data_IF_007718363287
#
_entry.id   IF_007718363287
#
_cell.length_a   1.000
_cell.length_b   1.000
_cell.length_c   1.000
_cell.angle_alpha   90.00
_cell.angle_beta   90.00
_cell.angle_gamma   90.00
#
_symmetry.space_group_name_H-M   'P 1'
#
loop_
_entity.id
_entity.type
_entity.pdbx_description
1 polymer ?
#
# COMPACT_ATOMS: atom_id res chain seq x y z
N UNK A 1 -9.77 -5.82 5.69
CA UNK A 1 -8.92 -5.04 5.87
C UNK A 1 -7.21 -4.67 5.88
N UNK A 2 -6.54 -5.21 6.59
CA UNK A 2 -5.18 -5.50 6.18
C UNK A 2 -4.54 -5.74 4.62
N UNK A 3 -4.99 -6.91 4.49
CA UNK A 3 -4.68 -7.39 3.20
C UNK A 3 -5.23 -6.62 1.97
N UNK A 4 -6.17 -6.48 2.47
CA UNK A 4 -6.76 -5.35 1.30
C UNK A 4 -5.53 -3.76 0.89
N UNK A 5 -5.40 -3.37 1.83
CA UNK A 5 -4.56 -2.24 2.02
C UNK A 5 -3.22 -2.42 1.15
N UNK A 6 -2.78 -3.83 1.96
CA UNK A 6 -1.60 -4.30 1.51
C UNK A 6 -1.56 -4.70 -0.22
N UNK A 7 -2.27 -5.27 -0.79
CA UNK A 7 -2.53 -5.46 -2.46
C UNK A 7 -2.59 -4.02 -2.99
N UNK A 8 -3.40 -2.94 -2.07
CA UNK A 8 -3.82 -1.82 -2.92
C UNK A 8 -2.50 -1.31 -3.00
N UNK A 9 -1.67 -1.56 -1.56
CA UNK A 9 0.19 -0.78 -2.25
C UNK A 9 0.88 -1.51 -3.25
N UNK A 10 0.75 -2.62 -3.25
CA UNK A 10 1.42 -3.32 -4.10
C UNK A 10 0.86 -2.66 -5.59
N UNK A 11 -0.38 -2.36 -6.25
CA UNK A 11 -0.70 -2.30 -7.24
C UNK A 11 -0.26 -0.97 -7.60
N UNK A 12 -0.25 0.00 -6.47
CA UNK A 12 0.09 1.58 -6.79
C UNK A 12 1.55 1.24 -7.08
N UNK A 13 2.39 0.58 -6.44
CA UNK A 13 3.83 0.63 -6.69
C UNK A 13 4.30 0.19 -7.73
N UNK A 14 3.57 -1.09 -8.40
CA UNK A 14 3.49 -1.60 -10.04
C UNK A 14 3.00 -0.05 -11.25
N UNK A 15 2.52 0.47 -10.82
CA UNK A 15 1.32 1.47 -11.34
C UNK A 15 3.07 2.49 -11.73
N UNK A 16 3.09 2.67 -10.24
CA UNK A 16 4.16 3.54 -10.13
C UNK A 16 5.76 3.70 -11.05
N UNK A 17 6.27 2.21 -10.88
CA UNK A 17 7.17 2.05 -11.70
C UNK A 17 7.00 1.80 -13.32
N UNK A 18 5.55 1.39 -13.76
CA UNK A 18 5.38 1.65 -14.99
C UNK A 18 5.51 3.01 -15.56
N UNK A 19 4.84 4.10 -14.59
CA UNK A 19 4.67 5.79 -15.14
C UNK A 19 6.38 6.16 -15.25
N UNK A 20 6.94 5.63 -14.05
CA UNK A 20 8.35 5.86 -13.87
C UNK A 20 8.98 5.57 -15.75
N UNK A 21 9.02 4.22 -15.88
CA UNK A 21 9.56 3.67 -16.82
C UNK A 21 9.02 4.37 -18.41
N UNK A 22 7.79 4.77 -18.64
CA UNK A 22 7.27 5.54 -19.45
C UNK A 22 8.08 6.81 -19.80
N UNK A 23 7.93 7.54 -18.26
CA UNK A 23 8.96 8.93 -18.18
C UNK A 23 9.68 9.29 -18.74
N UNK A 24 10.87 7.88 -18.46
CA UNK A 24 12.27 7.75 -18.70
C UNK A 24 12.35 7.47 -20.53
N UNK A 25 11.34 6.97 -20.93
CA UNK A 25 11.22 6.55 -22.76
C UNK A 25 10.89 7.91 -23.21
N UNK A 26 9.79 8.52 -22.73
CA UNK A 26 9.46 10.14 -23.01
C UNK A 26 10.66 10.54 -23.43
N UNK A 27 11.49 11.20 -21.98
CA UNK A 27 12.47 11.91 -21.81
C UNK A 27 13.91 11.77 -23.03
N UNK A 28 13.95 10.58 -23.42
CA UNK A 28 14.65 10.17 -24.71
C UNK A 28 14.10 10.91 -26.47
N UNK A 29 13.06 10.97 -25.80
CA UNK A 29 12.51 11.34 -27.58
C UNK A 29 12.52 12.43 -27.59
N UNK A 30 13.23 13.19 -28.73
CA UNK A 30 13.03 14.34 -29.58
C UNK A 30 11.76 15.12 -29.95
N UNK A 31 11.64 16.17 -30.13
CA UNK A 31 10.50 17.12 -30.57
C UNK A 31 9.52 16.67 -32.01
N UNK A 32 11.01 16.29 -32.56
CA UNK A 32 10.26 15.42 -33.76
C UNK A 32 9.79 13.74 -33.76
N UNK A 33 9.62 13.49 -32.70
CA UNK A 33 9.19 12.26 -32.54
C UNK A 33 7.28 12.37 -31.88
N UNK A 34 6.48 11.91 -32.92
CA UNK A 34 5.31 11.57 -32.90
C UNK A 34 5.09 10.70 -31.45
N UNK A 35 3.88 11.06 -30.46
CA UNK A 35 3.53 10.18 -29.32
C UNK A 35 2.05 10.52 -29.42
N UNK A 36 1.50 9.00 -29.41
CA UNK A 36 0.23 8.48 -29.53
C UNK A 36 -0.26 8.46 -27.89
N UNK A 37 -1.48 8.96 -27.28
CA UNK A 37 -2.32 8.33 -26.50
C UNK A 37 -3.73 7.57 -26.64
N UNK A 38 -3.42 6.59 -26.30
CA UNK A 38 -4.64 5.77 -25.84
C UNK A 38 -5.92 5.71 -25.19
N UNK A 39 -7.03 6.16 -25.89
CA UNK A 39 -7.98 6.81 -25.34
C UNK A 39 -9.41 5.38 -25.46
N UNK A 40 -9.83 4.22 -24.87
CA UNK A 40 -10.50 3.47 -24.92
C UNK A 40 -9.95 2.58 -26.79
N UNK A 41 -11.17 2.53 -27.47
CA UNK A 41 -10.39 2.21 -29.05
C UNK A 41 -9.38 3.33 -29.43
N UNK A 42 -9.51 4.03 -29.64
CA UNK A 42 -8.78 5.33 -30.37
C UNK A 42 -7.25 5.75 -29.62
N UNK A 43 -6.16 5.98 -31.17
CA UNK A 43 -5.27 6.49 -30.37
C UNK A 43 -5.63 7.97 -31.15
N UNK A 44 -5.05 9.22 -30.11
CA UNK A 44 -4.63 10.24 -29.81
C UNK A 44 -3.36 11.13 -30.21
N UNK A 45 -3.28 12.02 -31.40
CA UNK A 45 -1.73 12.19 -31.33
C UNK A 45 -1.34 13.45 -30.10
N UNK A 46 -0.26 13.17 -29.31
CA UNK A 46 -0.22 14.54 -28.41
C UNK A 46 1.06 15.02 -28.51
N UNK A 47 1.28 16.06 -27.90
CA UNK A 47 2.33 16.76 -27.38
C UNK A 47 3.04 16.05 -26.40
N UNK A 48 4.74 16.35 -27.30
CA UNK A 48 5.82 15.70 -26.31
C UNK A 48 5.66 15.98 -24.66
N UNK A 49 5.38 17.14 -24.87
CA UNK A 49 5.80 18.14 -23.34
C UNK A 49 4.60 18.45 -22.59
N UNK A 50 3.37 17.99 -23.12
CA UNK A 50 1.98 17.58 -22.31
C UNK A 50 1.83 16.13 -22.26
N UNK A 51 2.56 15.27 -22.95
CA UNK A 51 2.32 13.66 -22.45
C UNK A 51 3.51 13.58 -21.21
N UNK A 52 4.75 14.45 -21.07
CA UNK A 52 5.58 14.13 -19.85
C UNK A 52 5.08 14.80 -18.84
N UNK A 53 4.82 16.01 -18.95
CA UNK A 53 3.65 16.76 -17.85
C UNK A 53 2.70 15.61 -17.13
N UNK A 54 1.83 14.85 -18.36
CA UNK A 54 0.75 14.44 -17.61
C UNK A 54 1.24 13.11 -17.17
N UNK A 55 2.62 12.28 -17.28
CA UNK A 55 3.01 11.26 -16.58
C UNK A 55 3.15 11.76 -15.49
N UNK A 56 4.03 12.73 -15.27
CA UNK A 56 4.67 13.44 -13.87
C UNK A 56 3.25 13.66 -13.18
N UNK A 57 2.10 14.14 -13.43
CA UNK A 57 1.16 14.69 -12.11
C UNK A 57 0.47 13.61 -12.19
N UNK A 58 0.44 12.41 -12.79
CA UNK A 58 -0.28 10.75 -12.71
C UNK A 58 0.67 10.43 -11.14
N UNK A 59 1.79 10.28 -11.48
CA UNK A 59 3.09 10.04 -11.10
C UNK A 59 3.04 10.49 -9.23
N UNK A 60 3.13 11.88 -9.26
CA UNK A 60 2.52 12.55 -8.19
C UNK A 60 1.38 12.37 -7.48
N UNK A 61 0.43 11.61 -8.17
CA UNK A 61 -0.82 11.71 -7.27
C UNK A 61 -0.55 10.37 -6.77
N UNK A 62 -0.26 8.65 -7.50
CA UNK A 62 -0.18 7.72 -7.00
C UNK A 62 1.15 8.02 -5.94
N UNK A 63 2.34 8.73 -5.94
CA UNK A 63 3.25 8.95 -4.56
C UNK A 63 2.22 9.70 -3.53
N UNK A 64 1.46 10.32 -3.48
CA UNK A 64 0.48 10.86 -2.62
C UNK A 64 -0.59 9.57 -1.95
N UNK A 65 -1.23 9.01 -2.86
CA UNK A 65 -2.16 7.30 -2.59
C UNK A 65 -1.16 6.61 -1.97
N UNK A 66 0.36 6.62 -2.34
CA UNK A 66 0.94 5.59 -1.52
C UNK A 66 1.36 6.05 0.01
N UNK A 67 1.85 7.12 0.16
CA UNK A 67 1.82 7.75 1.46
C UNK A 67 0.25 7.77 2.50
N UNK A 68 -0.34 7.57 1.78
CA UNK A 68 -1.93 7.45 2.31
C UNK A 68 -2.03 6.36 2.78
N UNK A 69 -1.60 5.43 1.92
CA UNK A 69 -1.98 3.63 2.50
C UNK A 69 -0.70 3.40 3.40
N UNK A 70 0.66 4.04 3.09
CA UNK A 70 1.27 3.48 4.04
C UNK A 70 0.79 4.07 6.01
N UNK A 71 0.47 5.23 5.52
CA UNK A 71 0.20 5.75 6.79
C UNK A 71 -1.03 4.65 7.59
N UNK A 72 -2.36 4.44 6.68
CA UNK A 72 -3.51 3.32 6.91
C UNK A 72 -2.91 1.78 7.33
N UNK A 73 -1.54 1.66 6.57
CA UNK A 73 -0.76 0.51 6.99
C UNK A 73 -0.38 0.40 8.14
N UNK A 74 0.23 1.46 8.92
CA UNK A 74 0.99 1.91 10.09
C UNK A 74 -0.17 1.72 11.21
N UNK A 75 -1.19 2.58 10.91
CA UNK A 75 -2.43 2.46 12.11
C UNK A 75 -2.98 0.99 12.24
N UNK A 76 -2.98 0.45 11.57
CA UNK A 76 -3.84 -0.82 11.34
C UNK A 76 -2.50 -2.09 12.09
N UNK A 77 -1.24 -1.95 11.98
CA UNK A 77 0.02 -2.70 12.62
C UNK A 77 -0.41 -2.18 14.07
N UNK A 78 -0.01 -1.09 14.30
CA UNK A 78 -0.21 -0.30 15.93
C UNK A 78 -1.32 -0.89 16.50
N UNK A 79 -2.79 -1.82 15.79
CA UNK A 79 -3.89 -1.90 16.04
C UNK A 79 -3.71 -3.51 16.68
N UNK A 80 -2.97 -4.02 15.43
CA UNK A 80 -3.16 -5.25 15.52
C UNK A 80 -2.08 -5.74 16.67
N UNK A 81 -1.10 -5.17 16.92
CA UNK A 81 0.09 -5.24 18.19
C UNK A 81 -0.84 -4.91 19.49
N UNK A 82 -1.62 -3.99 19.61
CA UNK A 82 -2.60 -3.76 20.78
C UNK A 82 -3.72 -4.82 21.05
N UNK A 83 -4.07 -5.22 20.21
CA UNK A 83 -5.04 -6.36 20.29
C UNK A 83 -4.10 -7.60 21.19
N UNK A 84 -2.72 -7.61 20.40
CA UNK A 84 -1.85 -9.02 20.56
C UNK A 84 -1.66 -8.82 22.02
N UNK A 85 -0.91 -7.74 22.71
CA UNK A 85 -0.98 -7.72 24.13
C UNK A 85 -1.69 -7.91 24.99
N UNK A 86 -3.58 -7.41 24.33
CA UNK A 86 -4.42 -8.25 25.42
C UNK A 86 -4.94 -9.36 25.35
N UNK A 87 -4.68 -9.79 24.20
CA UNK A 87 -5.10 -11.70 24.21
C UNK A 87 -3.35 -12.06 25.22
N UNK A 88 -2.45 -11.51 25.21
CA UNK A 88 -1.46 -12.48 25.86
C UNK A 88 -1.74 -12.19 27.37
N UNK A 89 -1.85 -11.02 27.96
CA UNK A 89 -2.42 -10.73 29.45
C UNK A 89 -3.88 -11.69 29.50
N UNK A 90 -4.61 -11.64 28.93
CA UNK A 90 -5.72 -12.64 28.88
C UNK A 90 -5.13 -14.07 29.32
N UNK A 91 -4.39 -14.53 28.17
CA UNK A 91 -3.92 -15.86 28.38
C UNK A 91 -2.70 -15.86 29.24
N UNK A 92 -2.68 -15.11 30.06
CA UNK A 92 -1.51 -15.36 31.20
C UNK A 92 -2.55 -14.87 32.43
N UNK A 93 -3.55 -14.34 32.45
CA UNK A 93 -4.76 -14.48 33.25
C UNK A 93 -5.46 -15.67 33.86
N UNK A 94 -5.48 -16.37 32.44
CA UNK A 94 -6.09 -17.22 32.45
C UNK A 94 -5.46 -18.85 33.09
N UNK A 95 -3.82 -18.90 32.38
CA UNK A 95 -3.17 -19.91 32.80
C UNK A 95 -2.93 -20.05 34.47
N UNK A 96 -2.88 -18.24 35.27
CA UNK A 96 -2.33 -18.20 36.12
C UNK A 96 -3.76 -18.50 37.33
N UNK A 97 -5.15 -18.58 36.73
CA UNK A 97 -6.04 -18.69 37.43
C UNK A 97 -6.67 -20.38 37.37
N UNK A 98 -6.28 -21.00 36.20
CA UNK A 98 -5.86 -22.65 36.50
C UNK A 98 -5.60 -23.24 37.45
N UNK A 99 -3.78 -23.17 37.14
CA UNK A 99 -3.19 -23.48 38.50
C UNK A 99 -3.42 -23.05 39.78
N UNK A 100 -3.84 -22.13 39.97
CA UNK A 100 -4.35 -21.26 41.18
C UNK A 100 -5.74 -22.12 41.84
N UNK A 101 -6.48 -22.47 40.90
CA UNK A 101 -7.87 -23.32 40.79
C UNK A 101 -7.78 -25.05 40.78
N UNK A 102 -6.18 -25.35 40.27
CA UNK A 102 -5.70 -27.29 40.32
C UNK A 102 -5.04 -27.16 41.69
N UNK A 103 -4.23 -26.27 42.26
CA UNK A 103 -3.63 -26.32 43.35
C UNK A 103 -4.65 -25.84 44.91
N UNK A 104 -5.92 -25.69 44.61
CA UNK A 104 -6.95 -25.74 46.07
C UNK A 104 -7.78 -26.91 45.81
N UNK A 105 -8.08 -27.18 44.43
CA UNK A 105 -8.38 -28.69 44.45
C UNK A 105 -7.76 -29.80 45.08
N UNK A 106 -6.20 -30.05 45.42
CA UNK A 106 -5.15 -30.89 45.45
C UNK A 106 -5.49 -31.02 46.84
N UNK A 107 -5.93 -29.73 47.82
CA UNK A 107 -5.22 -29.25 49.13
C UNK A 107 -6.71 -29.81 49.72
N UNK A 108 -7.87 -30.09 49.38
CA UNK A 108 -8.88 -30.87 49.93
C UNK A 108 -8.85 -32.28 49.52
#
# INVERSE_FOLDING_TARGET
EYNKVLSQRQQLDGQLNENIMVKKELDILKEENDVFKLIGPVLVKQELCEAKQNVDKRMDYIKSELKRVDDLMSTLDKKLDSQRDVIDKLQQAFQQAQIKASINQSKS
#
